data_IF_857443183408
#
_entry.id   IF_857443183408
#
_cell.length_a   1.000
_cell.length_b   1.000
_cell.length_c   1.000
_cell.angle_alpha   90.00
_cell.angle_beta   90.00
_cell.angle_gamma   90.00
#
_symmetry.space_group_name_H-M   'P 1'
#
loop_
_entity.id
_entity.type
_entity.pdbx_description
1 polymer ?
#
# COMPACT_ATOMS: atom_id res chain seq x y z
N UNK A 1 31.77 -38.39 -9.87
CA UNK A 1 31.70 -36.94 -10.20
C UNK A 1 31.21 -36.43 -9.46
N UNK A 2 31.22 -35.19 -8.26
CA UNK A 2 30.06 -34.75 -7.91
C UNK A 2 29.42 -33.48 -8.90
N UNK A 3 28.11 -33.82 -9.40
CA UNK A 3 27.04 -32.89 -10.05
C UNK A 3 27.17 -31.40 -9.01
N UNK A 4 27.59 -30.70 -8.70
CA UNK A 4 27.54 -29.68 -8.55
C UNK A 4 26.12 -28.82 -8.45
N UNK A 5 25.26 -29.02 -7.62
CA UNK A 5 23.93 -28.11 -7.87
C UNK A 5 23.98 -26.97 -8.84
N UNK A 6 24.18 -26.49 -9.98
CA UNK A 6 23.67 -25.64 -10.46
C UNK A 6 22.52 -24.49 -10.14
N UNK A 7 21.50 -25.51 -10.30
CA UNK A 7 20.19 -24.45 -9.89
C UNK A 7 19.93 -23.36 -8.56
N UNK A 8 20.87 -23.36 -7.66
CA UNK A 8 21.20 -23.16 -6.44
C UNK A 8 21.99 -21.48 -6.87
N UNK A 9 22.98 -21.72 -7.19
CA UNK A 9 23.84 -20.58 -7.92
C UNK A 9 23.12 -20.10 -8.78
N UNK A 10 22.50 -20.64 -9.97
CA UNK A 10 21.82 -19.81 -11.04
C UNK A 10 20.37 -18.91 -10.42
N UNK A 11 19.75 -19.32 -9.04
CA UNK A 11 18.68 -19.03 -8.88
C UNK A 11 20.17 -17.79 -7.39
N UNK A 12 20.87 -17.75 -6.78
CA UNK A 12 21.10 -16.99 -6.20
C UNK A 12 21.97 -15.61 -7.55
N UNK A 13 22.70 -16.12 -8.73
CA UNK A 13 22.82 -14.75 -9.27
C UNK A 13 21.64 -14.35 -10.42
N UNK A 14 20.46 -15.33 -10.08
CA UNK A 14 19.11 -14.01 -10.97
C UNK A 14 18.93 -13.15 -9.90
N UNK A 15 18.87 -14.00 -8.55
CA UNK A 15 18.30 -12.99 -7.36
C UNK A 15 19.30 -11.57 -7.29
N UNK A 16 20.65 -12.03 -7.42
CA UNK A 16 21.34 -10.68 -7.47
C UNK A 16 21.08 -9.77 -8.88
N UNK A 17 21.24 -10.19 -10.01
CA UNK A 17 20.33 -9.67 -10.64
C UNK A 17 18.99 -8.45 -11.16
N UNK A 18 18.03 -9.69 -10.23
CA UNK A 18 17.22 -8.78 -10.16
C UNK A 18 17.38 -7.59 -9.01
N UNK A 19 17.85 -7.81 -8.37
CA UNK A 19 18.19 -6.60 -7.03
C UNK A 19 19.10 -5.55 -7.66
N UNK A 20 20.01 -5.87 -8.73
CA UNK A 20 20.71 -4.64 -9.02
C UNK A 20 20.05 -3.74 -10.22
N UNK A 21 18.95 -4.86 -10.72
CA UNK A 21 17.97 -4.02 -12.14
C UNK A 21 16.87 -3.08 -11.27
N UNK A 22 16.38 -3.63 -10.30
CA UNK A 22 15.50 -2.85 -9.16
C UNK A 22 16.15 -1.74 -8.25
N UNK A 23 17.04 -1.94 -8.12
CA UNK A 23 18.18 -0.49 -7.14
C UNK A 23 18.26 0.42 -8.58
N UNK A 24 18.31 -0.17 -9.75
CA UNK A 24 18.74 1.10 -10.74
C UNK A 24 17.44 1.70 -11.26
N UNK A 25 15.92 1.11 -10.69
CA UNK A 25 15.19 1.73 -11.30
C UNK A 25 14.18 2.64 -10.29
N UNK A 26 13.84 3.51 -11.10
CA UNK A 26 13.40 4.77 -10.59
C UNK A 26 11.82 4.76 -9.83
N UNK A 27 11.62 5.60 -9.27
CA UNK A 27 9.73 5.59 -8.78
C UNK A 27 8.84 5.27 -9.95
N UNK A 28 8.16 4.16 -9.67
CA UNK A 28 7.18 3.50 -10.53
C UNK A 28 6.29 4.21 -10.40
N UNK A 29 5.63 5.75 -9.26
CA UNK A 29 4.71 6.55 -9.55
C UNK A 29 4.79 7.72 -9.32
N UNK A 30 5.84 8.41 -10.37
CA UNK A 30 6.80 9.89 -9.94
C UNK A 30 6.06 10.82 -9.57
N UNK A 31 4.49 11.10 -9.98
CA UNK A 31 3.73 12.17 -8.95
C UNK A 31 3.10 11.80 -7.75
N UNK A 32 3.81 10.87 -7.26
CA UNK A 32 3.72 10.43 -5.75
C UNK A 32 5.19 10.78 -4.74
N UNK A 33 6.00 11.41 -5.49
CA UNK A 33 7.54 11.68 -4.53
C UNK A 33 7.44 12.49 -3.60
N UNK A 34 6.20 13.73 -3.27
CA UNK A 34 6.14 14.52 -2.80
C UNK A 34 5.45 13.66 -1.36
N UNK A 35 6.25 14.41 -0.51
CA UNK A 35 5.60 13.62 0.64
C UNK A 35 3.73 14.15 0.83
N UNK A 36 3.74 15.25 0.33
CA UNK A 36 2.20 15.72 0.88
C UNK A 36 1.26 14.91 -0.24
N UNK A 37 1.65 14.67 -1.32
CA UNK A 37 0.94 14.09 -2.22
C UNK A 37 0.05 12.35 -1.83
N UNK A 38 1.09 12.24 -1.30
CA UNK A 38 1.23 10.61 -0.46
C UNK A 38 0.17 10.91 0.59
N UNK A 39 0.42 11.74 1.45
CA UNK A 39 -0.25 11.84 2.72
C UNK A 39 -1.66 12.00 2.34
N UNK A 40 -1.82 13.09 1.61
CA UNK A 40 -3.66 13.49 0.65
C UNK A 40 -4.00 12.05 0.48
N UNK A 41 -3.40 11.06 -0.24
CA UNK A 41 -4.61 9.76 -0.73
C UNK A 41 -4.97 9.23 0.72
N UNK A 42 -3.70 9.55 1.89
CA UNK A 42 -4.17 8.82 3.34
C UNK A 42 -4.85 9.21 3.89
N UNK A 43 -5.64 10.48 4.06
CA UNK A 43 -6.39 11.22 4.31
C UNK A 43 -7.80 10.80 4.30
N UNK A 44 -7.99 10.01 3.07
CA UNK A 44 -8.51 9.54 2.72
C UNK A 44 -9.33 8.66 3.30
N UNK A 45 -8.32 7.47 3.77
CA UNK A 45 -8.21 6.60 4.52
C UNK A 45 -8.88 6.28 5.98
N UNK A 46 -9.37 7.54 6.07
CA UNK A 46 -9.17 7.57 7.78
C UNK A 46 -9.79 6.61 9.00
N UNK A 47 -10.58 5.82 8.74
CA UNK A 47 -11.76 5.06 9.80
C UNK A 47 -11.49 3.37 9.89
N UNK A 48 -10.60 3.08 9.57
CA UNK A 48 -9.87 1.74 9.73
C UNK A 48 -8.54 1.12 9.98
N UNK A 49 -7.94 2.46 10.55
CA UNK A 49 -6.14 2.10 11.13
C UNK A 49 -6.02 1.97 12.24
N UNK A 50 -5.21 1.20 12.39
CA UNK A 50 -3.76 1.36 13.84
C UNK A 50 -3.05 1.90 13.44
N UNK A 51 -2.83 2.60 12.26
CA UNK A 51 -1.45 3.87 11.72
C UNK A 51 -1.69 4.66 11.14
N UNK A 52 -1.02 6.32 11.93
CA UNK A 52 -1.58 7.05 11.44
C UNK A 52 -0.89 7.37 9.94
N UNK A 53 -1.59 8.48 9.05
CA UNK A 53 -1.37 8.76 7.58
C UNK A 53 0.15 9.12 7.70
N UNK A 54 0.51 10.19 8.31
CA UNK A 54 1.86 10.87 8.24
C UNK A 54 2.54 10.05 8.58
N UNK A 55 2.70 8.30 9.01
CA UNK A 55 3.64 7.82 9.32
C UNK A 55 3.62 6.82 7.99
N UNK A 56 1.98 6.21 7.42
CA UNK A 56 2.23 5.93 6.05
C UNK A 56 2.37 6.09 5.03
N UNK A 57 2.48 8.39 4.84
CA UNK A 57 3.35 8.74 3.96
C UNK A 57 4.80 8.77 3.85
N UNK A 58 5.35 8.49 5.42
CA UNK A 58 6.85 8.40 5.55
C UNK A 58 7.23 7.42 5.20
N UNK A 59 6.33 5.84 5.00
CA UNK A 59 6.45 4.85 4.37
C UNK A 59 7.02 4.71 2.72
N UNK A 60 6.71 5.86 2.54
CA UNK A 60 6.10 5.78 0.68
C UNK A 60 5.15 5.14 0.17
N UNK A 61 4.02 5.24 0.96
CA UNK A 61 2.35 4.69 0.90
C UNK A 61 1.75 5.55 0.34
N UNK A 62 0.85 5.25 -0.73
CA UNK A 62 -0.60 5.79 -1.35
C UNK A 62 -1.54 5.05 -0.94
N UNK A 63 -2.47 5.71 -0.91
CA UNK A 63 -3.87 4.87 -0.70
C UNK A 63 -4.43 4.81 -2.10
N UNK A 64 -4.68 3.47 -2.62
CA UNK A 64 -5.81 3.12 -4.01
C UNK A 64 -7.22 3.05 -3.22
N UNK A 65 -7.96 4.36 -3.45
CA UNK A 65 -9.41 4.28 -3.31
C UNK A 65 -10.11 3.31 -3.51
N UNK A 66 -9.84 3.09 -4.91
CA UNK A 66 -10.98 1.85 -5.86
C UNK A 66 -10.68 0.51 -5.75
N UNK A 67 -9.29 0.21 -5.56
CA UNK A 67 -8.73 -1.10 -4.61
C UNK A 67 -8.70 -1.04 -3.66
N UNK A 68 -9.03 -0.29 -2.50
CA UNK A 68 -9.39 -0.53 -1.04
C UNK A 68 -7.70 -0.96 -1.19
N UNK A 69 -6.24 -0.44 -0.99
CA UNK A 69 -5.06 -0.74 -0.99
C UNK A 69 -4.42 0.24 -0.72
N UNK A 70 -3.00 0.00 0.02
CA UNK A 70 -2.18 0.83 -0.42
C UNK A 70 -1.37 0.43 -0.49
N UNK A 71 -0.34 1.11 -1.40
CA UNK A 71 0.92 0.83 -2.77
C UNK A 71 1.86 1.64 -2.26
N UNK A 72 3.44 1.17 -2.20
CA UNK A 72 4.40 2.18 -2.20
C UNK A 72 4.78 2.61 -3.43
N UNK A 73 4.64 4.10 -3.69
CA UNK A 73 4.73 4.84 -4.60
C UNK A 73 6.21 4.48 -5.76
N UNK A 74 7.28 4.13 -5.21
CA UNK A 74 8.70 4.15 -5.77
C UNK A 74 8.61 2.47 -6.37
N UNK A 75 8.33 1.76 -5.48
CA UNK A 75 8.12 -0.20 -5.79
C UNK A 75 6.77 -0.92 -6.29
N UNK A 76 5.87 0.02 -6.24
CA UNK A 76 4.11 -0.06 -6.51
C UNK A 76 4.04 -1.87 -5.60
N UNK A 77 4.74 -1.71 -4.19
CA UNK A 77 4.49 -2.80 -3.76
C UNK A 77 2.47 -2.53 -2.89
N UNK A 78 2.23 -3.63 -3.37
CA UNK A 78 0.24 -3.30 -2.98
C UNK A 78 0.52 -3.77 -1.71
N UNK A 79 -0.25 -3.64 -0.40
CA UNK A 79 -0.16 -3.90 0.36
C UNK A 79 -2.04 -4.20 0.94
N UNK A 80 -2.64 -5.06 1.03
CA UNK A 80 -4.05 -5.19 1.27
C UNK A 80 -4.56 -6.02 2.42
N UNK A 81 -5.76 -6.11 2.98
CA UNK A 81 -6.22 -6.69 4.38
C UNK A 81 -4.89 -7.18 5.50
N UNK A 82 -4.80 -6.01 5.98
CA UNK A 82 -3.63 -5.78 7.00
C UNK A 82 -4.56 -5.86 8.04
N UNK A 83 -4.07 -6.44 8.98
CA UNK A 83 -4.29 -6.74 9.93
C UNK A 83 -3.98 -5.45 11.56
N UNK A 84 -4.62 -6.13 12.35
CA UNK A 84 -4.70 -4.69 13.21
C UNK A 84 -3.32 -5.13 14.00
N UNK A 85 -2.36 -3.66 14.01
CA UNK A 85 -0.66 -3.51 14.81
C UNK A 85 -0.02 -4.29 14.06
N UNK A 86 -0.13 -4.26 12.70
CA UNK A 86 1.07 -4.67 11.69
C UNK A 86 1.86 -3.87 11.28
N UNK A 87 3.15 -4.45 11.38
CA UNK A 87 4.37 -3.01 10.99
C UNK A 87 4.36 -3.34 9.19
N UNK A 88 3.83 -1.86 8.67
CA UNK A 88 3.77 -2.10 7.11
C UNK A 88 5.31 -1.87 6.64
N UNK A 89 6.19 -1.54 7.38
CA UNK A 89 7.44 -1.61 6.97
C UNK A 89 8.41 -2.65 6.97
N UNK A 90 7.96 -3.72 8.20
CA UNK A 90 8.32 -5.09 8.14
C UNK A 90 7.66 -5.91 6.44
N UNK A 91 6.20 -5.64 6.70
CA UNK A 91 5.58 -6.14 5.09
C UNK A 91 6.06 -5.49 4.40
N UNK A 92 6.23 -4.55 3.94
CA UNK A 92 7.17 -3.67 2.68
C UNK A 92 9.39 -4.25 2.87
N UNK A 93 9.38 -4.76 3.64
CA UNK A 93 10.71 -5.36 3.61
C UNK A 93 10.51 -6.85 3.08
N UNK A 94 9.76 -7.20 3.34
CA UNK A 94 9.48 -8.88 2.78
C UNK A 94 9.03 -8.79 1.61
N UNK A 95 8.19 -7.92 0.58
CA UNK A 95 7.78 -7.99 -0.74
C UNK A 95 8.95 -7.31 -1.29
N UNK A 96 9.42 -6.12 -0.94
CA UNK A 96 10.04 -5.49 -2.09
C UNK A 96 11.70 -5.04 -0.98
N UNK A 97 12.45 -6.05 -0.97
CA UNK A 97 13.96 -5.77 -0.02
C UNK A 97 14.85 -5.04 -1.15
N UNK A 98 14.57 -5.27 -2.38
CA UNK A 98 15.26 -4.33 -3.12
C UNK A 98 15.55 -3.11 -3.99
N UNK A 99 14.00 -2.43 -3.72
CA UNK A 99 13.93 -1.05 -3.61
C UNK A 99 14.58 -0.19 -2.91
N UNK A 100 15.31 0.93 -3.32
CA UNK A 100 15.82 1.86 -2.79
C UNK A 100 15.35 2.98 -1.86
N UNK A 101 14.31 2.79 -2.19
CA UNK A 101 13.32 3.66 -1.13
C UNK A 101 13.40 3.48 0.18
N UNK A 102 12.97 1.77 0.28
CA UNK A 102 13.13 0.82 1.37
C UNK A 102 14.39 1.33 1.73
N UNK A 103 15.62 0.73 1.36
CA UNK A 103 16.87 0.82 1.66
C UNK A 103 17.46 2.07 2.27
N UNK A 104 17.20 3.42 1.95
CA UNK A 104 17.53 5.34 2.07
C UNK A 104 16.60 4.82 3.15
N UNK A 105 15.16 4.36 3.53
CA UNK A 105 14.59 5.18 4.74
C UNK A 105 14.78 3.92 5.86
N UNK A 106 15.38 2.70 5.75
CA UNK A 106 15.32 1.79 6.85
C UNK A 106 16.39 1.31 7.34
N UNK A 107 17.86 1.34 5.69
CA UNK A 107 18.84 0.86 5.73
C UNK A 107 19.12 -0.58 5.38
N UNK A 108 20.05 -1.83 5.53
CA UNK A 108 20.17 -2.81 4.94
C UNK A 108 20.22 -3.76 6.53
N UNK A 109 20.94 -2.81 7.28
CA UNK A 109 20.76 -3.73 8.63
C UNK A 109 19.16 -4.29 8.86
N UNK A 110 18.55 -3.92 8.70
CA UNK A 110 16.72 -3.60 8.86
C UNK A 110 16.39 -4.86 8.57
N UNK A 111 16.94 -4.80 6.80
CA UNK A 111 16.26 -5.38 6.05
C UNK A 111 16.90 -7.00 6.20
N UNK A 112 17.84 -6.79 6.56
CA UNK A 112 18.85 -8.50 6.55
C UNK A 112 17.77 -8.75 7.84
N UNK A 113 17.95 -8.44 9.01
CA UNK A 113 16.54 -8.45 10.56
C UNK A 113 15.39 -8.96 9.83
N UNK A 114 14.74 -8.12 9.35
CA UNK A 114 13.69 -8.86 9.07
C UNK A 114 13.42 -10.18 8.06
N UNK A 115 14.47 -10.36 6.99
CA UNK A 115 14.42 -11.24 6.37
C UNK A 115 14.83 -12.31 7.36
N UNK A 116 16.08 -12.16 8.12
CA UNK A 116 16.46 -13.61 9.14
C UNK A 116 15.32 -13.80 9.70
N UNK A 117 14.74 -12.99 10.39
CA UNK A 117 13.45 -13.60 11.06
C UNK A 117 12.25 -14.34 10.90
N UNK A 118 12.23 -14.34 9.48
CA UNK A 118 11.47 -14.65 8.44
C UNK A 118 11.47 -16.14 8.15
N UNK A 119 13.24 -16.34 7.82
CA UNK A 119 13.36 -17.42 7.55
C UNK A 119 13.78 -18.43 8.42
N UNK A 120 13.18 -18.64 9.75
CA UNK A 120 13.42 -19.29 11.22
C UNK A 120 11.82 -19.97 10.70
N UNK A 121 10.97 -19.23 10.34
CA UNK A 121 9.50 -19.54 10.10
C UNK A 121 8.86 -19.58 9.29
N UNK A 122 9.41 -20.41 7.87
CA UNK A 122 8.15 -20.96 7.33
C UNK A 122 9.62 -21.43 5.95
N UNK A 123 8.71 -22.89 5.01
CA UNK A 123 8.80 -23.25 3.62
C UNK A 123 9.03 -21.90 2.73
N UNK A 124 9.45 -22.35 1.42
CA UNK A 124 9.79 -21.43 0.51
C UNK A 124 7.94 -21.04 0.38
N UNK A 125 7.77 -19.37 -0.42
CA UNK A 125 6.81 -19.19 -0.55
C UNK A 125 6.65 -19.67 -2.15
N UNK A 126 5.36 -19.89 -2.59
CA UNK A 126 4.78 -20.80 -3.35
C UNK A 126 5.16 -19.24 -4.60
N UNK A 127 5.98 -20.02 -5.64
CA UNK A 127 5.89 -18.82 -7.08
C UNK A 127 5.08 -18.76 -7.40
N UNK A 128 4.26 -17.66 -7.96
CA UNK A 128 3.01 -17.34 -8.39
C UNK A 128 1.46 -17.48 -7.38
N UNK A 129 0.51 -16.59 -7.00
CA UNK A 129 -0.24 -16.51 -6.82
C UNK A 129 -1.24 -15.43 -7.85
N UNK A 130 -1.85 -15.71 -8.88
CA UNK A 130 -2.57 -15.27 -9.37
C UNK A 130 -4.53 -15.47 -8.61
N UNK A 131 -4.71 -13.78 -9.07
CA UNK A 131 -6.27 -13.75 -7.75
C UNK A 131 -7.17 -15.10 -8.57
N UNK A 132 -7.25 -15.92 -8.48
CA UNK A 132 -9.07 -16.42 -9.07
C UNK A 132 -9.96 -16.29 -7.86
N UNK A 133 -10.89 -15.40 -8.45
CA UNK A 133 -12.35 -14.72 -8.33
C UNK A 133 -13.07 -16.39 -7.02
N UNK A 134 -13.69 -16.26 -6.48
CA UNK A 134 -14.91 -16.78 -5.24
C UNK A 134 -14.57 -16.31 -4.16
N UNK A 135 -14.80 -15.35 -3.69
CA UNK A 135 -15.84 -15.10 -2.56
C UNK A 135 -17.42 -16.11 -1.79
N UNK A 136 -17.35 -17.22 -1.61
CA UNK A 136 -19.04 -17.09 -1.24
C UNK A 136 -18.67 -16.79 0.27
N UNK A 137 -19.70 -16.41 0.94
CA UNK A 137 -20.01 -15.72 2.36
C UNK A 137 -20.87 -15.45 2.25
N UNK A 138 -22.18 -15.91 3.60
CA UNK A 138 -23.03 -15.92 4.42
C UNK A 138 -22.30 -16.10 5.48
N UNK A 139 -22.06 -14.79 6.27
CA UNK A 139 -22.35 -14.58 7.65
C UNK A 139 -22.35 -12.80 7.89
N UNK A 140 -23.79 -12.40 8.41
CA UNK A 140 -23.58 -11.22 8.84
C UNK A 140 -23.55 -10.62 10.21
N UNK A 141 -22.79 -9.96 10.19
CA UNK A 141 -22.18 -9.20 11.41
C UNK A 141 -22.51 -7.26 10.85
N UNK A 142 -23.21 -6.36 11.32
CA UNK A 142 -23.24 -5.20 10.88
C UNK A 142 -22.40 -4.18 10.80
N UNK A 143 -21.29 -4.49 10.74
CA UNK A 143 -20.33 -3.01 9.76
C UNK A 143 -20.91 -2.15 9.00
N UNK A 144 -20.84 -1.37 9.28
CA UNK A 144 -21.56 -0.03 8.69
C UNK A 144 -20.19 0.33 7.44
N UNK A 145 -19.98 -0.48 6.73
CA UNK A 145 -18.99 -0.57 5.48
C UNK A 145 -19.32 0.74 4.75
N UNK A 146 -18.84 2.04 5.14
CA UNK A 146 -18.69 2.97 4.28
C UNK A 146 -18.21 2.74 2.65
N UNK A 147 -18.91 3.45 1.81
CA UNK A 147 -18.81 2.96 0.71
C UNK A 147 -17.94 4.41 0.44
N UNK A 148 -16.47 4.01 -0.54
CA UNK A 148 -15.31 5.24 -1.01
C UNK A 148 -16.39 6.45 -1.45
N UNK A 149 -17.68 6.12 -1.75
CA UNK A 149 -18.16 7.25 -2.36
C UNK A 149 -19.31 7.95 -1.65
N UNK A 150 -18.88 7.90 -0.09
CA UNK A 150 -19.94 8.45 0.72
C UNK A 150 -19.34 9.92 1.11
N UNK A 151 -20.27 10.83 1.68
CA UNK A 151 -20.29 12.14 2.24
C UNK A 151 -19.08 12.48 2.96
N UNK A 152 -18.56 13.25 3.03
CA UNK A 152 -16.94 13.40 3.77
C UNK A 152 -17.48 14.46 4.92
N UNK A 153 -18.73 15.04 5.34
CA UNK A 153 -19.15 15.42 5.96
C UNK A 153 -20.35 15.23 6.92
N UNK A 154 -21.11 14.46 6.27
CA UNK A 154 -22.27 13.66 7.15
C UNK A 154 -21.95 12.20 7.33
N UNK A 155 -21.18 11.45 6.46
CA UNK A 155 -21.51 9.59 6.40
C UNK A 155 -22.36 9.33 6.09
N UNK A 156 -23.42 9.60 5.37
CA UNK A 156 -24.50 9.05 5.41
C UNK A 156 -25.61 9.02 4.33
N UNK A 157 -24.93 9.69 3.33
CA UNK A 157 -25.31 9.66 2.11
C UNK A 157 -23.83 9.52 1.04
N UNK A 158 -24.07 9.22 -0.52
CA UNK A 158 -23.10 9.09 -1.58
C UNK A 158 -22.42 10.92 -1.74
N UNK A 159 -21.60 11.28 -1.20
CA UNK A 159 -21.07 12.11 -1.97
C UNK A 159 -21.33 12.38 -3.59
N UNK A 160 -21.62 13.27 -4.29
CA UNK A 160 -22.53 13.49 -5.30
C UNK A 160 -21.80 14.71 -6.31
N UNK A 161 -21.60 15.81 -5.35
CA UNK A 161 -20.95 17.33 -5.77
C UNK A 161 -19.52 17.56 -6.08
N UNK A 162 -19.50 17.69 -7.29
CA UNK A 162 -18.23 17.96 -7.70
C UNK A 162 -17.76 19.84 -7.30
N UNK A 163 -16.38 19.79 -6.89
CA UNK A 163 -16.19 21.17 -6.35
C UNK A 163 -15.10 21.57 -7.37
N UNK A 164 -15.66 22.74 -8.31
CA UNK A 164 -14.67 23.14 -8.84
C UNK A 164 -13.96 24.51 -8.17
N UNK A 165 -13.07 24.77 -8.57
CA UNK A 165 -11.75 24.51 -10.09
C UNK A 165 -10.96 22.71 -9.61
N UNK A 166 -11.20 22.43 -8.22
CA UNK A 166 -10.43 21.35 -7.87
C UNK A 166 -10.65 20.03 -8.10
N UNK A 167 -12.24 19.73 -8.92
CA UNK A 167 -12.74 18.24 -9.86
C UNK A 167 -12.61 17.27 -8.05
N UNK A 168 -13.06 17.66 -6.96
CA UNK A 168 -13.43 16.75 -5.50
C UNK A 168 -14.93 16.06 -5.86
N UNK A 169 -14.71 15.18 -5.78
CA UNK A 169 -16.11 14.81 -5.58
C UNK A 169 -16.54 14.13 -4.38
N UNK A 170 -16.58 14.74 -3.55
CA UNK A 170 -16.58 14.10 -1.43
C UNK A 170 -17.86 14.79 -0.81
N UNK A 171 -18.92 15.11 -1.57
CA UNK A 171 -19.90 15.79 -0.23
C UNK A 171 -21.29 15.63 -0.94
N UNK A 172 -22.34 14.77 -0.56
CA UNK A 172 -23.62 15.05 -0.58
C UNK A 172 -24.07 16.32 -0.40
N UNK A 173 -25.37 16.46 -1.83
CA UNK A 173 -25.90 17.95 -1.64
C UNK A 173 -26.58 18.53 -0.67
N UNK A 174 -26.94 17.70 -0.06
CA UNK A 174 -27.20 18.62 1.63
C UNK A 174 -26.23 19.55 2.76
N UNK A 175 -24.91 18.55 2.40
CA UNK A 175 -23.48 18.95 3.13
C UNK A 175 -22.87 20.27 2.14
N UNK A 176 -23.01 20.17 1.25
CA UNK A 176 -22.50 21.04 0.04
C UNK A 176 -23.03 22.09 0.05
N UNK A 177 -24.51 22.40 0.12
CA UNK A 177 -25.19 23.79 0.06
C UNK A 177 -24.33 24.63 1.45
N UNK A 178 -23.36 23.99 2.30
CA UNK A 178 -23.06 24.93 3.55
C UNK A 178 -22.18 25.30 3.30
N UNK A 179 -21.58 24.38 2.27
CA UNK A 179 -19.92 25.25 1.94
C UNK A 179 -20.32 25.79 0.71
N UNK A 180 -18.85 27.02 0.84
CA UNK A 180 -18.41 27.96 0.13
C UNK A 180 -17.45 27.29 -0.87
N UNK A 181 -16.32 26.40 -0.27
CA UNK A 181 -15.40 25.54 -0.91
C UNK A 181 -15.58 24.34 -0.76
N UNK A 182 -14.42 23.51 -0.77
CA UNK A 182 -13.86 22.37 -0.93
C UNK A 182 -13.38 21.53 0.48
N UNK A 183 -13.88 21.38 0.90
CA UNK A 183 -13.57 21.02 2.17
C UNK A 183 -12.10 20.11 2.38
N UNK A 184 -11.38 19.67 1.54
CA UNK A 184 -10.49 19.43 1.59
C UNK A 184 -9.55 19.77 0.75
N UNK A 185 -9.99 21.27 0.54
CA UNK A 185 -8.51 21.82 -0.79
C UNK A 185 -8.26 23.27 0.52
#
# INVERSE_FOLDING_TARGET
>A
MAICDTSARDQALIRTLLSISEQSSGPKHPEYIAYNDRLYTLILWLEGLSQKPEILAEMGLCYNYYENQVYCFYCDCKMSRLQHGEDLWIIHAILAPYYNYLRTRKGEEFIEKVYTSVNFNRKPPPKSLHCHDQYSSSDKSDIVVMKPLDCKICFRKEGKILFLPCSHLIDCAECAIKLEECCIC
#
